data_IF_596407377226
#
_entry.id   IF_596407377226
#
_cell.length_a   1.000
_cell.length_b   1.000
_cell.length_c   1.000
_cell.angle_alpha   90.00
_cell.angle_beta   90.00
_cell.angle_gamma   90.00
#
_symmetry.space_group_name_H-M   'P 1'
#
loop_
_entity.id
_entity.type
_entity.pdbx_description
1 polymer ?
#
# COMPACT_ATOMS: atom_id res chain seq x y z
N UNK A 1 -9.92 29.28 -38.82
CA UNK A 1 -9.85 29.55 -37.18
C UNK A 1 -10.83 28.24 -36.73
N UNK A 2 -10.23 26.91 -36.12
CA UNK A 2 -11.40 25.77 -36.13
C UNK A 2 -11.39 25.81 -34.59
N UNK A 3 -12.21 25.66 -33.65
CA UNK A 3 -12.95 25.80 -32.29
C UNK A 3 -12.16 24.38 -31.81
N UNK A 4 -11.00 24.56 -31.21
CA UNK A 4 -11.01 23.36 -30.21
C UNK A 4 -11.57 22.47 -29.87
N UNK A 5 -12.21 21.60 -29.53
CA UNK A 5 -13.33 20.94 -29.12
C UNK A 5 -12.39 20.68 -27.50
N UNK A 6 -12.76 21.40 -26.68
CA UNK A 6 -12.63 21.27 -24.88
C UNK A 6 -14.08 20.92 -24.56
N UNK A 7 -14.54 19.60 -25.14
CA UNK A 7 -15.93 18.80 -24.66
C UNK A 7 -15.51 17.50 -24.20
N UNK A 8 -15.72 17.51 -22.76
CA UNK A 8 -15.97 16.12 -22.07
C UNK A 8 -14.84 15.97 -21.37
N UNK A 9 -14.24 16.71 -20.17
CA UNK A 9 -13.51 15.97 -18.77
C UNK A 9 -14.28 16.38 -17.49
N UNK A 10 -15.49 17.01 -17.81
CA UNK A 10 -16.63 17.10 -16.14
C UNK A 10 -17.17 15.77 -16.21
N UNK A 11 -17.09 14.93 -16.63
CA UNK A 11 -17.77 13.46 -16.30
C UNK A 11 -17.15 12.38 -15.68
N UNK A 12 -15.38 12.35 -15.85
CA UNK A 12 -14.92 11.07 -15.50
C UNK A 12 -14.27 11.83 -14.04
N UNK A 13 -15.39 10.77 -12.72
CA UNK A 13 -14.79 10.86 -11.64
C UNK A 13 -13.32 10.63 -11.21
N UNK A 14 -12.58 11.73 -11.19
CA UNK A 14 -11.36 11.45 -10.69
C UNK A 14 -10.75 10.45 -9.45
N UNK A 15 -10.62 9.38 -10.15
CA UNK A 15 -10.10 8.16 -9.36
C UNK A 15 -9.46 8.30 -8.11
N UNK A 16 -8.16 9.12 -8.16
CA UNK A 16 -7.21 9.88 -7.51
C UNK A 16 -7.81 10.58 -6.20
N UNK A 17 -8.86 11.56 -5.87
CA UNK A 17 -9.84 11.87 -5.46
C UNK A 17 -10.63 11.51 -4.81
N UNK A 18 -11.36 10.19 -5.73
CA UNK A 18 -11.89 8.96 -4.69
C UNK A 18 -11.72 8.52 -3.77
N UNK A 19 -10.43 8.03 -3.94
CA UNK A 19 -9.83 7.14 -3.13
C UNK A 19 -9.04 8.21 -1.69
N UNK A 20 -8.64 9.22 -2.12
CA UNK A 20 -7.90 10.03 -0.87
C UNK A 20 -9.02 10.38 -0.24
N UNK A 21 -10.25 10.85 -0.64
CA UNK A 21 -11.30 11.76 0.35
C UNK A 21 -11.43 10.36 1.33
N UNK A 22 -12.25 9.26 0.87
CA UNK A 22 -12.60 8.20 1.51
C UNK A 22 -10.94 7.59 2.77
N UNK A 23 -9.96 7.76 2.12
CA UNK A 23 -8.72 7.61 3.42
C UNK A 23 -8.52 8.78 4.34
N UNK A 24 -9.18 9.95 3.36
CA UNK A 24 -9.13 11.33 4.84
C UNK A 24 -10.40 10.95 5.74
N UNK A 25 -11.36 11.07 4.95
CA UNK A 25 -13.15 10.34 6.03
C UNK A 25 -12.19 9.57 7.48
N UNK A 26 -11.38 8.24 6.45
CA UNK A 26 -11.02 7.56 8.05
C UNK A 26 -10.09 7.83 8.68
N UNK A 27 -9.41 9.02 8.54
CA UNK A 27 -8.31 9.54 9.38
C UNK A 27 -9.14 10.86 10.12
N UNK A 28 -9.99 11.37 9.99
CA UNK A 28 -10.86 12.25 10.49
C UNK A 28 -11.67 11.48 11.47
N UNK A 29 -11.86 10.46 11.18
CA UNK A 29 -12.52 10.00 12.28
C UNK A 29 -11.52 9.10 13.64
N UNK A 30 -10.25 9.07 13.13
CA UNK A 30 -9.47 8.57 14.12
C UNK A 30 -8.74 7.06 13.77
N UNK A 31 -9.06 6.33 12.43
CA UNK A 31 -8.91 5.24 11.94
C UNK A 31 -7.66 5.51 10.73
N UNK A 32 -6.75 5.10 10.96
CA UNK A 32 -5.29 4.10 10.26
C UNK A 32 -6.02 3.51 9.58
N UNK A 33 -5.64 3.79 8.13
CA UNK A 33 -6.43 2.57 7.03
C UNK A 33 -5.78 1.26 6.67
N UNK A 34 -4.28 1.43 7.18
CA UNK A 34 -2.97 0.59 6.79
C UNK A 34 -2.32 0.12 8.31
N UNK A 35 -3.36 0.66 9.47
CA UNK A 35 -2.96 -0.15 10.86
C UNK A 35 -4.39 -0.85 11.41
N UNK A 36 -4.15 -1.96 10.03
CA UNK A 36 -5.31 -3.22 10.43
C UNK A 36 -4.91 -4.74 10.87
N UNK A 37 -5.27 -5.08 11.97
CA UNK A 37 -5.24 -6.41 11.59
C UNK A 37 -4.99 -7.47 10.28
N UNK A 38 -3.94 -7.75 9.99
CA UNK A 38 -3.95 -8.41 8.50
C UNK A 38 -3.63 -10.02 8.77
N UNK A 39 -4.21 -10.35 10.32
CA UNK A 39 -4.66 -12.10 10.67
C UNK A 39 -4.80 -12.95 9.88
N UNK A 40 -5.78 -12.76 8.72
CA UNK A 40 -6.84 -13.01 8.29
C UNK A 40 -6.31 -12.88 6.47
N UNK A 41 -5.00 -12.69 6.30
CA UNK A 41 -4.14 -13.45 4.61
C UNK A 41 -4.84 -12.17 3.75
N UNK A 42 -5.54 -11.33 3.96
CA UNK A 42 -5.43 -9.42 3.19
C UNK A 42 -6.78 -9.96 2.41
N UNK A 43 -7.43 -8.99 1.53
CA UNK A 43 -8.20 -9.43 0.23
C UNK A 43 -7.42 -10.05 -0.79
N UNK A 44 -8.50 -10.89 -1.52
CA UNK A 44 -7.81 -11.91 -2.60
C UNK A 44 -9.19 -11.55 -3.48
N UNK A 45 -9.04 -11.64 -5.16
CA UNK A 45 -9.81 -11.66 -5.88
C UNK A 45 -10.45 -13.54 -6.17
N UNK A 46 -11.80 -13.11 -5.87
CA UNK A 46 -12.79 -14.71 -5.44
C UNK A 46 -12.34 -16.00 -7.05
N UNK A 47 -12.02 -15.03 -8.00
CA UNK A 47 -12.34 -15.93 -9.68
C UNK A 47 -10.93 -16.21 -9.80
N UNK A 48 -9.87 -15.20 -9.10
CA UNK A 48 -8.28 -15.92 -9.74
C UNK A 48 -7.48 -15.98 -8.38
N UNK A 49 -7.93 -15.60 -7.13
CA UNK A 49 -7.78 -16.14 -5.93
C UNK A 49 -6.08 -15.22 -5.81
N UNK A 50 -5.72 -14.40 -7.11
CA UNK A 50 -4.77 -13.30 -6.93
C UNK A 50 -4.77 -12.18 -5.50
N UNK A 51 -4.13 -11.85 -4.41
CA UNK A 51 -4.16 -10.78 -3.99
C UNK A 51 -4.40 -10.00 -4.24
N UNK A 52 -5.25 -8.73 -3.83
CA UNK A 52 -5.24 -6.91 -4.20
C UNK A 52 -4.06 -6.53 -3.27
N UNK A 53 -3.22 -5.25 -4.31
CA UNK A 53 -2.15 -4.96 -4.41
C UNK A 53 -2.10 -3.53 -4.31
N UNK A 54 -0.89 -2.95 -3.53
CA UNK A 54 -0.86 -1.53 -3.29
C UNK A 54 -2.05 -0.74 -2.38
N UNK A 55 -2.11 0.07 -2.90
CA UNK A 55 -3.49 1.12 -2.22
C UNK A 55 -5.17 -0.02 -2.07
N UNK A 56 -4.69 -0.90 -2.81
CA UNK A 56 -6.55 -1.59 -2.67
C UNK A 56 -6.51 -2.79 -1.31
N UNK A 57 -5.24 -2.98 -0.87
CA UNK A 57 -4.58 -3.53 0.40
C UNK A 57 -5.45 -2.50 1.81
N UNK A 58 -5.59 -1.46 1.37
CA UNK A 58 -6.39 -0.49 2.63
C UNK A 58 -7.41 0.21 2.53
N UNK A 59 -8.05 -0.29 1.08
CA UNK A 59 -9.08 -0.18 0.83
C UNK A 59 -10.55 -0.86 0.75
N UNK A 60 -9.53 -2.38 1.18
CA UNK A 60 -10.52 -3.89 1.10
C UNK A 60 -10.28 -4.37 2.33
N UNK A 61 -11.30 -4.79 3.25
CA UNK A 61 -11.08 -5.71 4.44
C UNK A 61 -10.53 -7.41 3.94
N UNK A 62 -10.39 -8.06 4.78
CA UNK A 62 -10.07 -9.12 4.67
C UNK A 62 -10.96 -10.37 3.78
N UNK A 63 -10.93 -11.11 2.79
CA UNK A 63 -12.02 -11.63 2.23
C UNK A 63 -11.76 -11.78 0.75
N UNK A 64 -12.88 -12.30 0.08
CA UNK A 64 -12.66 -12.50 -1.10
C UNK A 64 -13.83 -11.96 -2.10
N UNK A 65 -13.33 -10.96 -2.82
CA UNK A 65 -14.02 -10.12 -3.88
C UNK A 65 -13.99 -10.44 -5.20
N UNK A 66 -15.16 -10.39 -5.78
CA UNK A 66 -15.69 -10.36 -7.03
C UNK A 66 -16.30 -9.33 -8.01
N UNK A 67 -16.34 -9.03 -9.00
CA UNK A 67 -16.98 -7.72 -9.39
C UNK A 67 -18.50 -8.83 -10.25
N UNK A 68 -19.37 -7.57 -9.95
CA UNK A 68 -20.68 -8.06 -10.42
C UNK A 68 -20.80 -8.94 -11.43
N UNK A 69 -20.19 -8.94 -12.99
CA UNK A 69 -19.79 -9.64 -14.09
C UNK A 69 -19.40 -11.20 -13.31
N UNK A 70 -18.26 -11.23 -12.26
CA UNK A 70 -17.83 -12.37 -12.39
C UNK A 70 -18.87 -13.61 -11.47
N UNK A 71 -19.19 -12.49 -10.49
CA UNK A 71 -20.77 -12.96 -10.17
C UNK A 71 -22.00 -13.85 -10.37
N UNK A 72 -22.17 -13.01 -11.35
CA UNK A 72 -23.25 -13.10 -12.70
C UNK A 72 -22.68 -14.27 -13.26
N UNK A 73 -21.63 -14.62 -14.06
CA UNK A 73 -21.22 -15.65 -14.71
C UNK A 73 -20.79 -16.66 -13.75
N UNK A 74 -20.75 -16.88 -12.38
CA UNK A 74 -20.78 -18.29 -11.48
C UNK A 74 -22.20 -18.22 -11.29
N UNK A 75 -22.80 -17.97 -11.42
CA UNK A 75 -24.48 -18.38 -11.13
C UNK A 75 -24.96 -17.87 -9.64
N UNK A 76 -23.97 -16.81 -8.98
CA UNK A 76 -24.18 -15.83 -8.21
C UNK A 76 -24.97 -14.91 -7.97
N UNK A 77 -25.61 -14.22 -7.10
CA UNK A 77 -26.27 -12.91 -7.17
C UNK A 77 -25.59 -12.21 -5.64
N UNK A 78 -25.86 -11.08 -6.38
CA UNK A 78 -25.85 -9.63 -4.93
C UNK A 78 -26.89 -9.78 -4.20
N UNK A 79 -26.82 -9.91 -2.99
CA UNK A 79 -27.47 -9.36 -1.76
C UNK A 79 -28.77 -7.92 -2.07
N UNK A 80 -29.73 -8.05 -2.20
CA UNK A 80 -30.28 -6.29 -2.30
C UNK A 80 -30.03 -5.47 -1.08
N UNK A 81 -29.53 -4.09 -1.90
CA UNK A 81 -29.13 -3.33 -0.74
C UNK A 81 -27.47 -3.07 -0.16
N UNK A 82 -26.74 -4.70 -1.07
CA UNK A 82 -25.59 -4.13 -0.42
C UNK A 82 -24.80 -2.80 -1.49
N UNK A 83 -24.10 -2.37 -0.83
CA UNK A 83 -22.76 -1.23 -0.89
C UNK A 83 -21.64 -1.90 -1.98
N UNK A 84 -21.08 -1.63 -2.78
CA UNK A 84 -19.88 -2.55 -3.36
C UNK A 84 -19.02 -1.60 -2.53
N UNK A 85 -17.58 -2.45 -2.71
CA UNK A 85 -16.25 -1.59 -2.48
C UNK A 85 -15.80 -1.00 -3.97
N UNK A 86 -14.57 -0.31 -3.63
CA UNK A 86 -13.96 0.00 -4.67
C UNK A 86 -12.20 -0.50 -4.88
N UNK A 87 -11.90 -0.74 -6.15
CA UNK A 87 -10.67 -1.36 -6.09
C UNK A 87 -10.27 -0.99 -7.54
N UNK A 88 -8.78 -0.62 -7.50
CA UNK A 88 -8.22 0.27 -8.95
C UNK A 88 -6.85 -0.35 -9.16
N UNK A 89 -6.82 -0.70 -10.00
CA UNK A 89 -5.98 -0.99 -11.33
C UNK A 89 -4.88 -0.16 -12.40
N UNK A 90 -3.95 -0.21 -12.73
CA UNK A 90 -3.44 0.67 -13.28
C UNK A 90 -3.69 -0.17 -14.93
N UNK A 91 -4.34 0.39 -15.79
CA UNK A 91 -4.10 0.35 -17.58
C UNK A 91 -3.41 0.88 -17.96
N UNK A 92 -2.36 0.45 -19.11
CA UNK A 92 -2.11 0.84 -20.09
C UNK A 92 -2.61 1.18 -21.30
N UNK A 93 -2.86 2.43 -21.77
CA UNK A 93 -3.22 2.90 -22.49
C UNK A 93 -2.31 3.60 -23.75
N UNK A 94 -2.63 2.68 -24.85
CA UNK A 94 -1.60 2.99 -26.49
C UNK A 94 -2.32 4.33 -26.88
N UNK A 95 -1.39 5.65 -27.03
CA UNK A 95 -2.24 6.63 -27.71
C UNK A 95 -0.58 6.82 -28.75
N UNK A 96 -1.21 6.71 -29.85
CA UNK A 96 0.15 7.24 -31.25
C UNK A 96 -0.42 8.93 -31.24
N UNK A 97 1.32 9.09 -31.64
CA UNK A 97 1.74 10.24 -31.58
C UNK A 97 1.59 10.63 -33.08
N UNK A 98 -0.03 12.04 -33.04
CA UNK A 98 0.06 12.00 -34.72
C UNK A 98 1.13 12.57 -35.42
N UNK A 99 2.30 13.51 -34.47
CA UNK A 99 3.57 13.93 -35.14
C UNK A 99 4.42 12.96 -35.88
N UNK A 100 4.42 12.26 -34.87
CA UNK A 100 5.71 10.98 -35.35
C UNK A 100 5.60 9.81 -35.75
N UNK A 101 3.67 9.43 -35.31
CA UNK A 101 3.46 7.55 -35.30
C UNK A 101 4.27 7.16 -34.39
N UNK A 102 4.74 7.86 -33.29
CA UNK A 102 5.25 6.65 -32.13
C UNK A 102 4.41 5.80 -31.03
N UNK A 103 3.90 4.88 -30.75
CA UNK A 103 2.83 4.49 -29.86
C UNK A 103 3.34 4.81 -28.51
N UNK A 104 3.14 5.89 -27.69
CA UNK A 104 3.44 5.90 -26.32
C UNK A 104 2.67 5.11 -25.00
N UNK A 105 3.04 4.80 -24.36
CA UNK A 105 1.88 4.06 -23.71
C UNK A 105 1.98 5.41 -22.05
N UNK A 106 0.38 5.33 -22.06
CA UNK A 106 0.09 6.49 -21.17
C UNK A 106 -0.83 5.56 -19.87
N UNK A 107 0.15 5.38 -18.53
CA UNK A 107 -0.71 5.03 -17.40
C UNK A 107 -2.11 5.40 -17.01
N UNK A 108 -2.67 4.25 -17.00
CA UNK A 108 -4.27 4.79 -16.43
C UNK A 108 -4.74 4.38 -15.13
N UNK A 109 -5.05 5.18 -14.44
CA UNK A 109 -5.86 4.26 -13.11
C UNK A 109 -7.53 4.20 -13.59
N UNK A 110 -7.67 2.95 -13.51
CA UNK A 110 -8.96 2.68 -13.50
C UNK A 110 -9.83 2.18 -12.02
N UNK A 111 -10.60 2.41 -12.30
CA UNK A 111 -11.75 1.59 -10.64
C UNK A 111 -12.63 0.91 -11.04
N UNK A 112 -12.97 -0.68 -10.59
CA UNK A 112 -13.93 -1.35 -10.57
C UNK A 112 -14.56 -1.54 -8.99
N UNK A 113 -15.89 -1.93 -9.16
CA UNK A 113 -16.77 -2.71 -8.08
C UNK A 113 -16.60 -3.51 -7.56
N UNK A 114 -16.67 -4.03 -7.22
CA UNK A 114 -16.70 -5.76 -6.23
C UNK A 114 -17.44 -5.63 -5.11
N UNK A 115 -17.59 -7.31 -4.47
CA UNK A 115 -18.20 -7.40 -3.35
C UNK A 115 -17.88 -8.84 -3.02
N UNK A 116 -17.76 -8.63 -1.73
CA UNK A 116 -17.33 -9.74 -0.71
C UNK A 116 -18.02 -10.81 -1.01
N UNK A 117 -17.91 -11.93 -0.95
CA UNK A 117 -18.49 -13.47 -1.27
C UNK A 117 -19.46 -13.59 -0.34
N UNK A 118 -18.57 -14.09 1.03
CA UNK A 118 -19.71 -14.39 2.36
C UNK A 118 -20.79 -13.62 2.44
N UNK A 119 -20.38 -12.19 2.89
CA UNK A 119 -21.43 -10.95 3.24
C UNK A 119 -22.32 -10.49 2.39
N UNK A 120 -21.89 -10.58 1.45
CA UNK A 120 -22.49 -9.46 -0.11
C UNK A 120 -23.16 -10.41 -1.11
N UNK A 121 -22.91 -11.89 -1.03
CA UNK A 121 -23.12 -12.49 -2.06
C UNK A 121 -24.11 -13.81 -1.55
N UNK A 122 -24.99 -14.22 -2.59
CA UNK A 122 -25.62 -15.52 -2.57
C UNK A 122 -25.01 -16.54 -3.72
N UNK A 123 -25.45 -17.68 -3.58
CA UNK A 123 -25.29 -18.57 -4.34
C UNK A 123 -23.77 -18.84 -4.64
N UNK A 124 -22.78 -18.26 -3.75
CA UNK A 124 -21.81 -18.83 -4.62
C UNK A 124 -21.15 -18.77 -3.13
N UNK A 125 -19.93 -20.18 -2.90
CA UNK A 125 -19.20 -20.31 -1.87
C UNK A 125 -17.52 -19.56 -2.16
N UNK A 126 -16.99 -19.59 -0.63
CA UNK A 126 -15.64 -18.83 -0.18
C UNK A 126 -15.02 -20.00 -0.79
N UNK A 127 -14.00 -20.21 -1.86
CA UNK A 127 -12.59 -20.89 -1.92
C UNK A 127 -11.60 -20.44 -1.07
N UNK A 128 -11.51 -20.05 -0.47
CA UNK A 128 -10.59 -19.65 0.65
C UNK A 128 -10.55 -20.64 1.86
N UNK A 129 -9.70 -21.55 1.96
CA UNK A 129 -8.89 -22.56 3.42
C UNK A 129 -9.00 -21.48 4.36
N UNK A 130 -9.65 -22.04 5.42
CA UNK A 130 -9.48 -20.92 6.54
C UNK A 130 -7.80 -20.80 6.92
N UNK A 131 -7.13 -19.09 6.76
CA UNK A 131 -6.00 -19.06 6.64
C UNK A 131 -5.58 -18.84 8.39
N UNK A 132 -5.26 -20.03 8.74
CA UNK A 132 -4.12 -20.18 10.08
C UNK A 132 -2.52 -19.92 9.11
N UNK A 133 -2.35 -18.95 10.20
CA UNK A 133 -0.95 -18.73 9.67
C UNK A 133 -0.07 -19.88 10.63
N UNK A 134 0.18 -20.84 9.70
CA UNK A 134 1.29 -21.77 10.23
C UNK A 134 2.61 -21.63 11.23
N UNK A 135 2.48 -20.57 11.30
CA UNK A 135 3.94 -19.94 11.56
C UNK A 135 3.54 -18.95 12.66
N UNK A 136 4.89 -18.67 13.58
CA UNK A 136 5.10 -17.70 14.66
C UNK A 136 5.08 -16.34 13.84
N UNK A 137 4.38 -15.28 14.38
CA UNK A 137 4.51 -13.79 13.71
C UNK A 137 5.84 -13.27 13.92
N UNK A 138 6.86 -13.49 14.64
CA UNK A 138 8.12 -12.89 15.07
C UNK A 138 8.99 -13.91 14.10
N UNK A 139 9.05 -15.02 14.35
CA UNK A 139 10.08 -15.88 13.20
C UNK A 139 9.65 -15.32 11.98
N UNK A 140 8.45 -15.06 11.33
CA UNK A 140 8.61 -14.45 10.12
C UNK A 140 9.02 -13.40 9.90
N UNK A 141 9.00 -12.81 10.99
CA UNK A 141 9.39 -11.42 10.96
C UNK A 141 11.28 -11.15 10.94
N UNK A 142 11.59 -12.10 11.55
CA UNK A 142 13.05 -12.31 11.70
C UNK A 142 13.56 -12.95 10.21
N UNK A 143 12.72 -13.83 9.81
CA UNK A 143 12.35 -14.54 8.48
C UNK A 143 12.72 -12.96 7.26
N UNK A 144 11.90 -12.35 7.34
CA UNK A 144 12.05 -10.88 6.40
C UNK A 144 13.22 -10.30 6.40
N UNK A 145 13.49 -9.79 7.83
CA UNK A 145 14.83 -8.82 8.34
C UNK A 145 16.02 -9.73 7.79
N UNK A 146 16.71 -10.85 7.99
CA UNK A 146 17.47 -11.64 7.67
C UNK A 146 17.69 -11.95 6.32
N UNK A 147 16.28 -12.11 5.30
CA UNK A 147 16.10 -12.40 4.05
C UNK A 147 16.45 -10.83 3.04
N UNK A 148 16.49 -10.17 3.79
CA UNK A 148 16.11 -8.72 2.88
C UNK A 148 18.05 -8.65 2.21
N UNK A 149 17.74 -8.84 0.90
CA UNK A 149 19.37 -8.70 -0.29
C UNK A 149 19.80 -7.34 -0.64
N UNK A 150 20.99 -7.26 -0.14
CA UNK A 150 21.29 -5.78 -0.47
C UNK A 150 21.15 -4.84 0.53
N UNK A 151 20.66 -5.65 1.66
CA UNK A 151 20.40 -5.28 2.82
C UNK A 151 21.29 -3.86 2.90
N UNK A 152 21.04 -2.79 4.30
CA UNK A 152 21.92 -1.84 4.52
C UNK A 152 22.50 -2.31 5.91
N UNK A 153 24.00 -1.88 6.68
CA UNK A 153 24.49 -2.00 7.76
C UNK A 153 23.12 -1.90 9.36
N UNK A 154 23.06 -2.77 10.03
CA UNK A 154 22.43 -2.60 11.19
C UNK A 154 22.85 -2.22 12.35
N UNK A 155 22.58 -1.52 13.32
CA UNK A 155 23.00 -1.70 14.68
C UNK A 155 21.49 -1.25 15.68
N UNK A 156 22.18 -1.69 17.07
CA UNK A 156 21.27 -2.21 17.47
C UNK A 156 21.77 -1.24 18.91
N UNK A 157 21.41 0.15 19.03
CA UNK A 157 21.80 1.05 20.40
C UNK A 157 20.27 1.79 20.62
N UNK A 158 20.32 1.73 21.98
CA UNK A 158 18.92 2.53 22.64
C UNK A 158 19.08 3.87 22.20
N UNK A 159 17.89 4.33 21.99
CA UNK A 159 17.82 5.77 21.49
C UNK A 159 16.74 5.90 20.62
N UNK A 160 17.21 6.44 18.94
CA UNK A 160 16.12 6.64 18.00
C UNK A 160 16.27 5.81 17.12
N UNK A 161 15.34 5.03 16.51
CA UNK A 161 15.02 4.30 15.26
C UNK A 161 15.39 5.36 14.21
N UNK A 162 16.33 4.88 13.15
CA UNK A 162 16.52 5.85 11.88
C UNK A 162 17.40 5.27 10.96
N UNK A 163 16.76 5.51 9.98
CA UNK A 163 17.66 4.92 8.24
C UNK A 163 18.82 6.57 8.09
N UNK A 164 20.07 6.03 7.75
CA UNK A 164 21.06 7.11 7.89
C UNK A 164 21.84 6.72 5.92
N UNK A 165 20.57 7.07 5.25
CA UNK A 165 21.44 7.43 3.52
C UNK A 165 22.61 7.59 3.46
N UNK A 166 23.12 9.08 3.64
CA UNK A 166 24.82 8.61 3.47
C UNK A 166 25.75 8.22 3.87
N UNK A 167 25.42 7.12 5.14
CA UNK A 167 26.11 6.09 5.38
C UNK A 167 25.21 4.52 5.28
N UNK A 168 24.25 4.64 4.50
CA UNK A 168 23.37 3.22 4.29
C UNK A 168 23.65 2.07 5.45
N UNK A 169 23.04 2.91 6.37
CA UNK A 169 22.54 1.97 7.93
C UNK A 169 21.37 2.33 8.36
N UNK A 170 21.16 1.11 9.08
CA UNK A 170 19.80 1.57 10.04
C UNK A 170 20.42 1.60 11.23
N UNK A 171 19.92 2.06 12.58
CA UNK A 171 20.10 2.08 13.92
C UNK A 171 18.49 1.82 14.11
N UNK A 172 18.13 0.61 15.00
CA UNK A 172 17.01 0.65 15.46
C UNK A 172 17.06 -0.19 17.10
N UNK A 173 16.46 0.50 17.98
CA UNK A 173 16.68 0.23 19.29
C UNK A 173 16.58 -1.43 19.42
N UNK A 174 17.44 -1.93 20.39
CA UNK A 174 17.61 -3.17 20.43
C UNK A 174 16.16 -3.35 21.10
N UNK A 175 15.33 -4.88 20.63
CA UNK A 175 13.92 -5.42 20.71
C UNK A 175 13.80 -5.25 22.81
N UNK A 176 14.82 -5.33 23.33
CA UNK A 176 14.14 -5.60 24.85
C UNK A 176 13.87 -3.50 25.63
N UNK A 177 14.00 -2.89 24.50
CA UNK A 177 13.77 -1.76 24.66
C UNK A 177 11.98 -1.35 24.23
N UNK A 178 11.88 -1.98 23.52
CA UNK A 178 10.00 -2.33 23.52
C UNK A 178 8.96 -2.91 24.62
N UNK A 179 8.16 -2.49 24.48
CA UNK A 179 7.40 -3.32 25.54
C UNK A 179 6.50 -4.51 25.07
N UNK A 180 6.83 -4.50 23.14
CA UNK A 180 6.18 -5.86 22.41
C UNK A 180 6.71 -6.06 21.56
N UNK A 181 7.81 -7.05 21.13
CA UNK A 181 8.43 -7.56 19.86
C UNK A 181 7.50 -6.97 18.55
N UNK A 182 6.43 -7.16 18.60
CA UNK A 182 5.75 -6.61 17.65
C UNK A 182 5.59 -4.74 16.91
N UNK A 183 6.20 -3.93 17.79
CA UNK A 183 6.42 -2.82 17.79
C UNK A 183 8.14 -2.82 17.32
N UNK A 184 8.44 -3.59 18.13
CA UNK A 184 10.35 -3.37 17.68
C UNK A 184 10.09 -3.32 15.86
N UNK A 185 9.32 -4.94 15.49
CA UNK A 185 9.84 -5.38 13.87
C UNK A 185 8.91 -4.00 13.04
N UNK A 186 7.58 -3.57 13.68
CA UNK A 186 6.98 -2.67 12.93
C UNK A 186 8.18 -1.22 12.60
N UNK A 187 8.51 -1.30 13.77
CA UNK A 187 9.36 -0.10 13.57
C UNK A 187 11.00 -0.66 12.94
N UNK A 188 11.14 -1.71 13.08
CA UNK A 188 12.27 -1.94 12.01
C UNK A 188 11.85 -1.93 10.32
N UNK A 189 10.86 -2.64 10.36
CA UNK A 189 10.38 -2.69 8.85
C UNK A 189 10.07 -1.15 8.48
N UNK A 190 9.72 0.03 9.47
CA UNK A 190 9.68 1.17 8.82
C UNK A 190 11.17 1.77 8.48
N UNK A 191 12.32 1.58 8.67
CA UNK A 191 13.62 1.62 8.83
C UNK A 191 14.10 1.23 7.52
N UNK A 192 13.47 -0.10 7.50
CA UNK A 192 14.10 -0.83 6.21
C UNK A 192 13.40 -0.44 4.87
N UNK A 193 12.44 0.05 5.11
CA UNK A 193 11.32 0.42 3.62
C UNK A 193 12.40 1.97 3.41
N UNK A 194 12.98 2.65 4.27
CA UNK A 194 13.57 4.20 4.21
C UNK A 194 14.60 3.45 3.21
N UNK A 195 15.44 2.14 3.67
CA UNK A 195 16.57 1.99 3.16
C UNK A 195 16.38 1.53 1.74
N UNK A 196 15.40 0.92 1.42
CA UNK A 196 15.10 0.51 -0.16
C UNK A 196 14.93 1.89 -1.26
N UNK A 197 14.70 3.29 -0.79
CA UNK A 197 15.00 4.42 -1.34
C UNK A 197 16.58 4.92 -1.31
N UNK A 198 17.60 4.10 -1.45
CA UNK A 198 19.24 4.43 -1.23
C UNK A 198 19.26 4.44 -2.59
N UNK A 199 19.90 5.00 -3.54
CA UNK A 199 20.53 5.28 -5.10
C UNK A 199 20.81 3.87 -5.10
N UNK A 200 21.27 3.23 -4.33
CA UNK A 200 22.08 1.37 -4.65
C UNK A 200 20.71 0.39 -5.19
N UNK A 201 19.75 1.09 -4.60
CA UNK A 201 18.25 0.19 -4.68
C UNK A 201 17.41 0.48 -5.47
N UNK A 202 15.91 1.05 -4.72
CA UNK A 202 14.90 1.89 -5.56
C UNK A 202 14.82 3.36 -6.03
N UNK A 203 16.34 3.85 -5.34
CA UNK A 203 16.59 5.04 -5.63
C UNK A 203 15.50 6.09 -5.55
N UNK A 204 14.77 6.68 -4.61
CA UNK A 204 13.53 7.28 -3.83
C UNK A 204 13.95 8.52 -3.92
N UNK A 205 13.22 9.58 -4.58
CA UNK A 205 13.86 11.02 -4.75
C UNK A 205 13.51 11.46 -2.93
N UNK A 206 12.81 10.84 -1.85
CA UNK A 206 12.62 11.16 -0.99
C UNK A 206 13.97 10.98 0.15
N UNK A 207 14.61 9.93 -0.16
CA UNK A 207 15.82 9.72 -0.01
C UNK A 207 17.23 10.00 -0.58
N UNK A 208 17.70 10.61 -1.59
CA UNK A 208 18.18 10.18 -2.50
C UNK A 208 19.06 12.30 -2.21
N UNK A 209 17.58 12.46 -2.43
CA UNK A 209 17.53 14.11 -2.38
C UNK A 209 18.21 14.75 -1.16
N UNK A 210 19.76 15.63 -1.33
CA UNK A 210 20.17 16.17 -0.31
C UNK A 210 19.22 17.42 0.43
N UNK A 211 19.43 17.80 1.79
CA UNK A 211 18.75 18.73 2.52
C UNK A 211 17.24 18.63 2.42
N UNK A 212 16.57 17.29 2.83
CA UNK A 212 14.90 17.51 2.88
C UNK A 212 15.12 17.75 4.23
N UNK A 213 14.54 18.41 4.51
CA UNK A 213 14.55 18.99 6.33
C UNK A 213 12.90 18.13 6.81
N UNK A 214 12.78 17.94 7.64
CA UNK A 214 11.70 17.59 8.61
C UNK A 214 10.34 18.26 8.58
N UNK A 215 9.00 17.97 7.44
CA UNK A 215 8.57 18.87 7.60
C UNK A 215 8.30 19.49 6.51
N UNK A 216 9.08 19.26 5.36
CA UNK A 216 9.11 19.22 3.52
C UNK A 216 7.73 18.45 3.35
N UNK A 217 7.25 18.89 2.20
CA UNK A 217 6.55 17.75 1.06
C UNK A 217 7.11 16.50 0.65
N UNK A 218 8.47 16.61 -0.12
CA UNK A 218 9.04 15.49 0.14
C UNK A 218 9.57 14.34 1.05
N UNK A 219 9.97 14.79 2.06
CA UNK A 219 10.23 14.44 3.89
C UNK A 219 8.90 13.81 4.39
N UNK A 220 7.16 14.27 3.83
CA UNK A 220 6.09 14.34 4.38
C UNK A 220 5.28 12.62 3.59
N UNK A 221 6.01 12.73 1.93
CA UNK A 221 6.09 11.78 1.13
C UNK A 221 6.60 10.57 1.33
N UNK A 222 7.76 10.75 1.67
CA UNK A 222 8.86 9.56 2.05
C UNK A 222 8.41 8.38 3.20
N UNK A 223 7.69 9.25 4.39
CA UNK A 223 7.50 8.94 5.62
C UNK A 223 6.16 8.30 5.41
N UNK A 224 5.43 8.60 4.37
CA UNK A 224 3.97 8.07 3.93
C UNK A 224 4.39 6.50 3.22
N UNK A 225 5.75 6.49 2.58
CA UNK A 225 5.85 5.15 2.07
C UNK A 225 6.54 4.00 2.93
N UNK A 226 6.94 4.88 3.71
CA UNK A 226 7.60 4.05 5.18
C UNK A 226 6.87 3.24 5.93
N UNK A 227 5.73 4.15 6.28
CA UNK A 227 4.36 3.36 7.10
C UNK A 227 3.67 2.52 6.15
N UNK A 228 3.24 3.14 5.20
CA UNK A 228 2.70 1.78 4.11
C UNK A 228 3.37 0.75 4.01
N UNK A 229 4.04 0.66 3.58
CA UNK A 229 5.43 -0.43 3.46
C UNK A 229 5.59 -1.39 4.71
N UNK A 230 5.93 -0.50 5.75
CA UNK A 230 5.88 -1.37 7.09
C UNK A 230 4.60 -2.26 7.47
N UNK A 231 3.48 -1.26 7.41
CA UNK A 231 2.50 -2.47 7.47
C UNK A 231 1.98 -3.34 6.60
N UNK A 232 2.91 -3.49 5.50
CA UNK A 232 2.37 -4.38 3.80
C UNK A 232 3.16 -5.52 5.15
N UNK A 233 4.80 -5.16 5.12
CA UNK A 233 5.52 -6.24 6.13
C UNK A 233 5.06 -6.76 7.31
N UNK A 234 4.58 -5.80 7.98
CA UNK A 234 3.82 -6.50 9.12
C UNK A 234 2.65 -7.23 8.62
N UNK A 235 2.47 -7.22 7.75
CA UNK A 235 1.02 -7.93 7.02
C UNK A 235 1.36 -9.39 6.54
N UNK A 236 2.32 -9.19 5.90
CA UNK A 236 2.87 -10.71 5.72
C UNK A 236 4.10 -11.71 6.80
N UNK A 237 4.44 -11.09 7.71
CA UNK A 237 4.55 -11.63 8.82
C UNK A 237 3.19 -12.05 9.69
N UNK A 238 2.35 -11.59 9.38
CA UNK A 238 0.91 -11.62 10.75
C UNK A 238 1.09 -10.68 11.77
N UNK A 239 2.13 -9.58 11.77
CA UNK A 239 2.12 -9.25 13.09
C UNK A 239 1.06 -7.98 13.20
N UNK A 240 0.27 -8.17 14.56
CA UNK A 240 -1.35 -7.03 13.80
C UNK A 240 -0.26 -5.49 15.03
N UNK A 241 -0.76 -4.78 14.02
CA UNK A 241 0.28 -3.22 14.03
C UNK A 241 -0.93 -2.44 14.28
N UNK A 242 -1.96 -2.98 14.57
CA UNK A 242 -3.28 -1.79 15.18
C UNK A 242 -3.10 -1.37 16.43
N UNK A 243 -2.37 -1.75 17.23
CA UNK A 243 -1.81 -1.28 18.34
C UNK A 243 -0.60 -0.62 18.71
N UNK A 244 -0.25 -0.43 17.64
CA UNK A 244 0.94 0.66 18.06
C UNK A 244 0.70 2.33 17.83
N UNK A 245 0.66 2.61 19.21
CA UNK A 245 0.36 4.37 19.00
C UNK A 245 1.22 5.26 18.24
N UNK A 246 0.15 5.87 17.53
CA UNK A 246 0.96 6.94 16.32
C UNK A 246 0.62 8.26 17.43
N UNK A 247 1.25 9.53 16.96
CA UNK A 247 1.32 10.54 17.84
C UNK A 247 0.14 11.19 16.56
N UNK A 248 -0.74 11.86 17.26
CA UNK A 248 -1.97 12.69 16.63
C UNK A 248 -0.93 13.97 15.86
N UNK A 249 -0.19 13.88 16.19
CA UNK A 249 0.90 14.87 15.12
C UNK A 249 0.94 14.28 13.44
N UNK A 250 1.15 12.40 13.76
CA UNK A 250 1.43 12.57 11.79
C UNK A 250 -0.20 12.37 11.27
N UNK A 251 -1.01 12.11 12.29
CA UNK A 251 -2.29 11.53 11.26
C UNK A 251 -2.42 13.33 10.57
N UNK A 252 -2.53 14.39 11.46
CA UNK A 252 -2.36 15.95 11.53
C UNK A 252 -2.11 16.19 9.98
N UNK A 253 -0.36 15.29 9.66
CA UNK A 253 0.77 16.08 8.85
C UNK A 253 -0.24 15.05 7.83
N UNK A 254 -0.72 13.76 7.49
CA UNK A 254 -0.73 13.28 6.71
C UNK A 254 -2.39 13.53 6.20
N UNK A 255 -3.16 14.32 6.70
CA UNK A 255 -4.43 14.61 6.34
C UNK A 255 -4.22 16.50 5.62
N UNK A 256 -2.91 17.29 6.06
CA UNK A 256 -2.97 18.64 4.97
C UNK A 256 -2.32 17.96 3.73
N UNK A 257 -1.25 17.15 4.40
CA UNK A 257 -0.82 16.36 2.81
C UNK A 257 -1.44 16.03 1.85
N UNK A 258 -2.47 15.03 2.12
CA UNK A 258 -3.32 14.11 1.36
C UNK A 258 -4.81 15.08 0.59
N UNK A 259 -4.91 16.38 1.83
CA UNK A 259 -5.77 17.67 1.28
C UNK A 259 -5.11 18.42 0.12
N UNK A 260 -3.85 18.18 0.16
CA UNK A 260 -2.94 19.26 -0.89
C UNK A 260 -2.77 18.12 -2.03
N UNK A 261 -2.54 17.14 -2.19
CA UNK A 261 -2.09 16.15 -3.51
C UNK A 261 -2.81 15.19 -3.28
N UNK A 262 -3.80 15.06 -4.24
CA UNK A 262 -5.32 13.69 -3.88
C UNK A 262 -4.81 12.40 -5.21
N UNK A 263 -3.13 12.77 -5.23
CA UNK A 263 -2.52 11.81 -5.91
C UNK A 263 -1.99 10.71 -4.91
N UNK A 264 -1.19 11.19 -3.97
CA UNK A 264 -0.05 11.63 -2.87
C UNK A 264 -0.56 9.74 -2.26
N UNK A 265 -1.07 9.21 -2.06
CA UNK A 265 -1.93 8.09 -1.23
C UNK A 265 -1.55 7.12 -2.37
N UNK A 266 -2.22 6.84 -3.31
CA UNK A 266 -1.98 5.83 -4.57
C UNK A 266 -0.23 5.92 -4.88
N UNK A 267 0.28 7.10 -4.65
CA UNK A 267 1.50 6.82 -5.53
C UNK A 267 2.90 6.54 -4.42
N UNK A 268 2.01 6.45 -3.07
CA UNK A 268 2.74 6.43 -1.85
C UNK A 268 2.61 4.84 -1.37
N UNK A 269 1.51 4.21 -1.78
CA UNK A 269 1.24 2.65 -1.59
C UNK A 269 1.96 2.28 -3.18
N UNK A 270 1.82 2.26 -4.37
CA UNK A 270 2.50 1.78 -4.80
C UNK A 270 4.40 1.95 -4.85
N UNK A 271 4.42 3.04 -4.45
CA UNK A 271 5.90 3.10 -3.85
C UNK A 271 6.39 1.92 -2.87
N UNK A 272 5.55 1.74 -1.63
CA UNK A 272 5.42 0.95 -0.44
C UNK A 272 5.75 -0.87 -1.13
N UNK A 273 4.30 -1.21 -2.13
CA UNK A 273 4.45 -2.15 -2.54
C UNK A 273 5.62 -2.89 -3.16
N UNK A 274 6.74 -1.59 -3.89
CA UNK A 274 7.57 -2.06 -4.49
C UNK A 274 9.33 -2.16 -3.55
N UNK A 275 8.79 -0.99 -2.51
CA UNK A 275 9.75 -1.47 -1.50
C UNK A 275 9.65 -2.64 -0.52
N UNK A 276 8.44 -3.74 -0.21
CA UNK A 276 8.46 -4.19 0.77
C UNK A 276 8.72 -5.29 -0.65
N UNK A 277 8.29 -5.47 -1.78
CA UNK A 277 8.49 -6.47 -2.47
C UNK A 277 10.12 -6.61 -2.62
N UNK A 278 10.50 -6.08 -2.45
CA UNK A 278 12.17 -5.69 -2.89
C UNK A 278 12.84 -6.54 -1.68
N UNK A 279 12.29 -5.79 -0.54
CA UNK A 279 12.53 -6.20 0.80
C UNK A 279 12.42 -7.88 0.76
N UNK A 280 11.09 -8.53 0.04
CA UNK A 280 11.02 -9.78 0.09
C UNK A 280 11.48 -10.94 -0.92
N UNK A 281 12.18 -10.08 -1.71
CA UNK A 281 12.42 -10.66 -2.68
C UNK A 281 11.80 -11.60 -4.07
N UNK A 282 11.13 -10.75 -3.98
CA UNK A 282 10.09 -10.82 -4.79
C UNK A 282 9.68 -9.95 -5.78
N UNK A 283 9.96 -10.55 -7.03
CA UNK A 283 10.35 -9.73 -8.44
C UNK A 283 8.85 -8.88 -8.65
N UNK A 284 9.48 -8.16 -9.70
CA UNK A 284 8.38 -7.41 -10.13
C UNK A 284 7.55 -8.51 -11.67
N UNK A 285 6.75 -9.46 -10.92
CA UNK A 285 5.98 -10.48 -11.97
C UNK A 285 4.86 -9.34 -12.27
N UNK A 286 5.14 -9.13 -13.91
CA UNK A 286 4.28 -7.69 -13.83
C UNK A 286 2.69 -8.21 -13.50
N UNK A 287 2.20 -6.96 -13.66
CA UNK A 287 0.93 -6.39 -13.70
C UNK A 287 0.22 -6.68 -15.08
N UNK A 288 0.10 -8.39 -15.92
CA UNK A 288 -1.03 -8.30 -16.71
C UNK A 288 -2.30 -8.29 -16.73
#
# INVERSE_FOLDING_TARGET
MPKTKEKNLEGKKNVYKMITERIIEQLEEGVIPWRKPWINGGAVNWKTQKPYRGVNTFLLEAGEYATFKQIKEAGGKVKKGEKSHIVVFWKWLEKENEENGEVEKIPCLRYYRVFEINSQVEGLESKRKEVSFDHDPIEKAEEIYKGYINCPDYTFYSGRAVYYPTLDKINCPPIKDFVKAEEFYSTLFHEMIHSTGHKSRLARSGVTTANVAFGDEVYSKEELVAELGAAMLCGVAGIDNSTIENSVSYINSWLRSLKDDNRLVVQAAAQAQKASDYILGEDEKGEE
#
